data_IF_300529748287
#
_entry.id   IF_300529748287
#
_cell.length_a   1.000
_cell.length_b   1.000
_cell.length_c   1.000
_cell.angle_alpha   90.00
_cell.angle_beta   90.00
_cell.angle_gamma   90.00
#
_symmetry.space_group_name_H-M   'P 1'
#
loop_
_entity.id
_entity.type
_entity.pdbx_description
1 polymer ?
#
# COMPACT_ATOMS: atom_id res chain seq x y z
N UNK A 1 -6.25 20.38 -5.72
CA UNK A 1 -6.31 19.17 -6.31
C UNK A 1 -7.67 18.54 -5.82
N UNK A 2 -8.67 17.63 -6.38
CA UNK A 2 -9.62 16.77 -5.61
C UNK A 2 -8.91 15.90 -4.82
N UNK A 3 -9.39 15.73 -3.61
CA UNK A 3 -9.22 14.19 -2.99
C UNK A 3 -9.95 13.31 -3.11
N UNK A 4 -8.93 12.02 -3.25
CA UNK A 4 -10.14 10.82 -3.76
C UNK A 4 -9.28 9.92 -2.49
N UNK A 5 -10.63 9.08 -2.16
CA UNK A 5 -10.89 8.27 -1.13
C UNK A 5 -11.22 6.68 -1.32
N UNK A 6 -10.59 5.83 -0.80
CA UNK A 6 -10.52 4.39 -1.33
C UNK A 6 -10.77 3.57 -0.11
N UNK A 7 -11.31 2.63 0.10
CA UNK A 7 -11.46 1.72 1.46
C UNK A 7 -10.33 0.66 1.21
N UNK A 8 -9.39 0.65 2.00
CA UNK A 8 -8.47 -0.70 2.29
C UNK A 8 -8.36 -1.41 3.31
N UNK A 9 -7.30 -2.52 3.61
CA UNK A 9 -6.87 -3.26 4.55
C UNK A 9 -5.61 -2.97 4.88
N UNK A 10 -5.17 -2.05 6.48
CA UNK A 10 -4.10 -2.21 7.01
C UNK A 10 -3.72 -3.54 7.75
N UNK A 11 -2.07 -3.36 7.87
CA UNK A 11 -1.76 -4.73 8.19
C UNK A 11 -0.43 -3.74 8.48
N UNK A 12 -0.93 -4.06 10.16
CA UNK A 12 0.48 -3.51 11.23
C UNK A 12 1.66 -4.11 11.11
N UNK A 13 1.99 -5.14 10.27
CA UNK A 13 3.25 -5.83 10.08
C UNK A 13 3.48 -6.78 11.61
N UNK A 14 2.68 -6.75 12.80
CA UNK A 14 2.84 -8.02 13.51
C UNK A 14 1.85 -8.91 13.93
N UNK A 15 0.38 -8.52 13.31
CA UNK A 15 -0.59 -9.12 13.26
C UNK A 15 -0.93 -9.64 12.01
N UNK A 16 -1.26 -10.74 11.51
CA UNK A 16 -1.72 -11.59 10.44
C UNK A 16 -3.15 -10.84 10.13
N UNK A 17 -4.28 -9.97 11.04
CA UNK A 17 -5.27 -9.51 11.02
C UNK A 17 -5.20 -8.24 9.86
N UNK A 18 -6.03 -8.16 9.16
CA UNK A 18 -6.58 -6.97 8.37
C UNK A 18 -7.39 -5.88 9.41
N UNK A 19 -6.94 -4.79 8.89
CA UNK A 19 -8.14 -4.05 10.08
C UNK A 19 -8.62 -3.00 9.00
N UNK A 20 -9.45 -3.10 8.15
CA UNK A 20 -10.56 -1.96 7.60
C UNK A 20 -10.54 -0.91 7.78
N UNK A 21 -9.50 0.01 6.63
CA UNK A 21 -9.49 1.25 6.60
C UNK A 21 -9.87 2.28 5.39
N UNK A 22 -10.09 3.58 5.73
CA UNK A 22 -10.40 4.38 4.47
C UNK A 22 -8.80 5.41 4.48
N UNK A 23 -8.82 4.96 3.08
CA UNK A 23 -7.61 5.89 2.49
C UNK A 23 -8.21 6.94 1.86
N UNK A 24 -7.32 8.32 2.23
CA UNK A 24 -7.68 9.71 1.54
C UNK A 24 -6.02 9.67 1.02
N UNK A 25 -6.75 10.10 -0.32
CA UNK A 25 -5.39 11.06 -0.92
C UNK A 25 -5.76 12.08 -1.67
N UNK A 26 -4.74 13.18 -0.79
CA UNK A 26 -4.83 14.14 -0.66
C UNK A 26 -3.53 14.86 -1.27
N UNK A 27 -3.10 15.71 -0.41
CA UNK A 27 -1.42 16.02 -0.54
C UNK A 27 -0.38 15.20 0.09
N UNK A 28 -1.13 14.42 0.89
CA UNK A 28 -0.44 13.17 1.83
C UNK A 28 -1.47 12.07 1.28
N UNK A 29 -0.98 10.91 2.19
CA UNK A 29 -2.05 9.76 2.17
C UNK A 29 -2.29 9.37 2.90
N UNK A 30 -2.95 9.79 3.83
CA UNK A 30 -3.92 9.63 5.01
C UNK A 30 -4.59 8.23 5.07
N UNK A 31 -4.34 7.58 6.18
CA UNK A 31 -4.92 6.22 6.37
C UNK A 31 -5.74 6.21 7.82
N UNK A 32 -7.10 5.77 7.58
CA UNK A 32 -7.84 6.06 9.35
C UNK A 32 -8.72 4.47 9.62
N UNK A 33 -8.79 4.11 10.50
CA UNK A 33 -9.53 3.17 10.90
C UNK A 33 -9.53 2.63 12.47
N UNK A 34 -9.88 1.74 13.05
CA UNK A 34 -10.15 1.69 14.29
C UNK A 34 -8.49 1.07 14.66
N UNK A 35 -8.41 2.64 15.70
CA UNK A 35 -7.15 2.58 16.07
C UNK A 35 -5.63 2.46 15.30
N UNK A 36 -6.18 3.13 14.03
CA UNK A 36 -5.15 3.39 13.31
C UNK A 36 -5.14 4.57 12.57
N UNK A 37 -4.25 5.24 12.60
CA UNK A 37 -3.67 6.77 11.74
C UNK A 37 -2.97 7.00 11.76
N UNK A 38 -2.68 7.34 9.99
CA UNK A 38 -1.17 7.21 9.33
C UNK A 38 -1.21 8.39 8.17
N UNK A 39 -0.40 9.01 8.45
CA UNK A 39 -0.35 10.22 7.33
C UNK A 39 1.25 9.82 6.85
N UNK A 40 0.88 9.78 5.33
CA UNK A 40 2.25 9.27 4.60
C UNK A 40 2.43 10.26 3.75
N UNK A 41 4.00 11.08 3.61
CA UNK A 41 4.10 11.89 2.63
C UNK A 41 4.33 10.82 1.45
N UNK A 42 3.79 10.98 -0.09
CA UNK A 42 3.83 10.52 -1.29
C UNK A 42 4.90 10.59 -1.76
N UNK A 43 6.39 11.33 -1.40
CA UNK A 43 7.36 10.89 -1.91
C UNK A 43 8.16 9.67 -0.65
N UNK A 44 7.68 9.73 0.01
CA UNK A 44 7.98 8.01 1.05
C UNK A 44 7.39 6.71 0.46
N UNK A 45 6.34 7.04 -0.22
CA UNK A 45 5.27 6.06 -0.55
C UNK A 45 6.28 5.16 -1.56
N UNK A 46 6.13 3.95 -1.05
CA UNK A 46 6.88 2.62 -1.93
C UNK A 46 5.73 1.57 -2.41
N UNK A 47 5.81 1.48 -3.18
CA UNK A 47 4.43 0.25 -4.01
C UNK A 47 5.56 -0.96 -3.48
N UNK A 48 4.64 -2.09 -2.96
CA UNK A 48 5.42 -2.94 -2.28
C UNK A 48 5.24 -4.33 -3.39
N UNK A 49 3.43 -4.27 -3.75
CA UNK A 49 2.52 -4.96 -4.81
C UNK A 49 1.89 -4.08 -5.70
N UNK A 50 2.03 -4.35 -6.88
CA UNK A 50 1.46 -3.31 -7.45
C UNK A 50 0.82 -4.03 -8.87
N UNK A 51 0.12 -4.90 -8.87
CA UNK A 51 -0.42 -5.75 -10.01
C UNK A 51 -1.94 -5.50 -9.67
N UNK A 52 -2.88 -4.64 -10.17
CA UNK A 52 -4.07 -4.26 -10.43
C UNK A 52 -4.73 -5.56 -10.72
N UNK A 53 -5.98 -5.67 -9.94
CA UNK A 53 -6.61 -4.34 -9.01
C UNK A 53 -5.87 -4.43 -8.00
N UNK A 54 -5.04 -5.04 -7.44
CA UNK A 54 -4.38 -4.87 -5.57
C UNK A 54 -3.50 -3.91 -5.85
N UNK A 55 -3.06 -2.95 -5.08
CA UNK A 55 -2.02 -2.31 -4.52
C UNK A 55 -1.57 -2.13 -3.17
N UNK A 56 -0.70 -2.93 -2.75
CA UNK A 56 0.23 -2.59 -1.63
C UNK A 56 1.07 -1.45 -1.39
N UNK A 57 0.66 -0.72 -0.37
CA UNK A 57 1.72 0.55 -0.03
C UNK A 57 2.38 0.19 1.18
N UNK A 58 3.30 0.77 1.47
CA UNK A 58 4.40 1.23 2.31
C UNK A 58 5.33 2.42 2.35
N UNK A 59 5.84 2.65 3.76
CA UNK A 59 7.05 3.55 3.45
C UNK A 59 7.84 2.77 4.27
N UNK A 60 9.30 3.37 4.04
CA UNK A 60 11.00 3.24 4.77
C UNK A 60 10.63 3.05 5.93
N UNK A 61 10.93 1.96 6.78
CA UNK A 61 11.04 2.03 8.35
C UNK A 61 9.70 1.72 8.82
N UNK A 62 8.67 1.46 8.29
CA UNK A 62 7.38 1.19 9.00
C UNK A 62 7.43 -0.46 8.45
N UNK A 63 6.91 -0.88 9.55
CA UNK A 63 6.36 -2.30 9.18
C UNK A 63 4.77 -2.50 8.88
N UNK A 64 4.64 -1.49 8.67
CA UNK A 64 3.31 -0.79 8.10
C UNK A 64 2.57 -1.22 6.93
N UNK A 65 1.65 -2.12 6.23
CA UNK A 65 1.41 -1.51 5.08
C UNK A 65 -0.15 -1.65 4.69
N UNK A 66 -0.64 -0.77 3.90
CA UNK A 66 -1.89 -0.72 2.90
C UNK A 66 -2.04 -1.35 1.87
N UNK A 67 -3.15 -2.41 2.15
CA UNK A 67 -3.77 -2.96 0.77
C UNK A 67 -4.96 -2.20 0.12
N UNK A 68 -4.88 -1.77 -1.16
CA UNK A 68 -6.40 -1.29 -1.72
C UNK A 68 -6.40 -2.41 -3.05
N UNK A 69 -7.74 -2.71 -3.08
CA UNK A 69 -8.57 -3.21 -4.47
C UNK A 69 -9.33 -2.37 -4.93
N UNK A 70 -8.52 -0.98 -5.79
CA UNK A 70 -9.21 -0.01 -6.66
C UNK A 70 -8.57 0.57 -7.78
N UNK A 71 -8.89 0.01 -8.85
CA UNK A 71 -8.48 0.05 -9.91
C UNK A 71 -8.22 1.54 -10.40
N UNK A 72 -9.25 2.69 -9.78
CA UNK A 72 -9.38 3.90 -9.96
C UNK A 72 -7.97 4.85 -9.32
N UNK A 73 -8.27 4.20 -7.74
CA UNK A 73 -7.36 4.74 -6.96
C UNK A 73 -5.94 4.93 -7.70
N UNK A 74 -5.78 3.20 -7.78
CA UNK A 74 -4.31 3.05 -8.12
C UNK A 74 -3.72 3.82 -9.59
N UNK A 75 -4.94 3.97 -10.18
CA UNK A 75 -4.44 4.85 -11.74
C UNK A 75 -3.94 6.38 -11.09
N UNK A 76 -5.03 6.78 -10.16
CA UNK A 76 -5.07 8.19 -9.74
C UNK A 76 -3.44 8.34 -9.06
N UNK A 77 -3.17 7.44 -8.02
CA UNK A 77 -1.70 7.35 -7.57
C UNK A 77 -0.46 7.26 -8.22
N UNK A 78 -0.61 6.13 -9.44
CA UNK A 78 0.05 6.03 -10.79
C UNK A 78 0.65 7.52 -11.63
N UNK A 79 -0.72 8.19 -11.71
CA UNK A 79 -0.72 9.76 -12.07
C UNK A 79 0.09 10.65 -11.40
N UNK A 80 0.12 10.67 -10.07
CA UNK A 80 0.52 11.67 -8.84
C UNK A 80 1.97 11.29 -8.57
N UNK A 81 2.19 9.61 -8.05
CA UNK A 81 3.24 9.34 -7.72
C UNK A 81 4.12 8.60 -9.12
N UNK A 82 4.35 9.14 -9.88
CA UNK A 82 5.11 8.67 -11.26
C UNK A 82 6.28 7.39 -10.31
N UNK A 83 7.27 8.23 -9.96
CA UNK A 83 8.35 7.08 -9.16
C UNK A 83 7.54 5.85 -7.62
N UNK A 84 6.73 5.50 -7.73
CA UNK A 84 5.94 4.94 -6.68
C UNK A 84 6.87 3.54 -6.96
N UNK A 85 6.32 3.06 -8.70
CA UNK A 85 6.47 1.25 -8.94
C UNK A 85 8.49 1.71 -8.94
N UNK A 86 9.18 2.32 -9.18
CA UNK A 86 10.45 2.70 -9.43
C UNK A 86 11.97 2.50 -8.12
N UNK A 87 10.60 2.96 -7.18
CA UNK A 87 11.02 3.03 -5.65
C UNK A 87 10.66 1.51 -4.78
N UNK A 88 10.11 0.23 -5.26
CA UNK A 88 9.80 -0.92 -4.88
C UNK A 88 11.58 -1.59 -4.60
N UNK A 89 12.26 -0.95 -5.71
CA UNK A 89 13.30 -2.62 -6.02
C UNK A 89 14.31 -1.45 -5.00
N UNK A 90 14.19 -1.16 -4.03
CA UNK A 90 15.31 -0.41 -3.04
C UNK A 90 15.64 -1.12 -1.72
N UNK A 91 14.43 -1.27 -1.08
CA UNK A 91 14.59 -1.64 0.46
C UNK A 91 13.34 -3.83 0.46
N UNK A 92 13.84 -4.66 0.28
CA UNK A 92 13.50 -5.50 1.18
C UNK A 92 13.81 -7.27 -0.39
N UNK A 93 14.87 -7.57 -0.23
CA UNK A 93 15.28 -8.74 -1.55
C UNK A 93 14.03 -9.24 -1.98
N UNK A 94 14.08 -10.12 -3.19
CA UNK A 94 13.90 -11.12 -3.26
C UNK A 94 12.77 -11.46 -3.13
N UNK A 95 11.75 -11.87 -3.16
CA UNK A 95 9.98 -12.35 -3.29
C UNK A 95 10.44 -13.06 -3.93
N UNK A 96 11.17 -14.21 -4.07
CA UNK A 96 11.03 -15.73 -4.00
C UNK A 96 9.82 -16.22 -4.14
N UNK A 97 8.69 -16.10 -5.21
CA UNK A 97 7.85 -16.92 -5.06
C UNK A 97 7.81 -18.56 -5.09
N UNK A 98 7.75 -19.12 -3.75
CA UNK A 98 7.89 -19.97 -3.53
C UNK A 98 6.49 -20.51 -3.96
N UNK A 99 6.06 -21.13 -5.16
CA UNK A 99 5.65 -21.45 -5.66
C UNK A 99 5.35 -23.49 -4.77
N UNK A 100 4.92 -22.94 -3.69
CA UNK A 100 5.02 -24.40 -2.87
C UNK A 100 3.65 -24.86 -2.77
N UNK A 101 3.35 -25.70 -3.78
CA UNK A 101 2.68 -26.91 -3.61
C UNK A 101 2.86 -27.85 -2.98
N UNK A 102 2.53 -27.61 -1.51
CA UNK A 102 2.07 -28.43 -0.98
C UNK A 102 1.19 -29.88 -1.69
N UNK A 103 1.69 -30.84 -1.90
CA UNK A 103 1.27 -32.10 -1.83
C UNK A 103 1.90 -33.41 -1.31
N UNK A 104 1.28 -33.72 0.23
CA UNK A 104 2.07 -34.72 0.11
C UNK A 104 1.17 -35.82 -0.18
#
# INVERSE_FOLDING_TARGET
MPSSTASGRWFDGRSAAPHDVTLRLGDRLEITGPGVHRDWNLDDLRAREAQAPLLRLGIAGDPGQVEVVDATFAAILAIRCPDLRKRADTAGGTWRLVVGSLAA
#
